data_IF_620052348006
#
_entry.id   IF_620052348006
#
_cell.length_a   1.000
_cell.length_b   1.000
_cell.length_c   1.000
_cell.angle_alpha   90.00
_cell.angle_beta   90.00
_cell.angle_gamma   90.00
#
_symmetry.space_group_name_H-M   'P 1'
#
loop_
_entity.id
_entity.type
_entity.pdbx_description
1 polymer ?
#
# COMPACT_ATOMS: atom_id res chain seq x y z
N UNK A 1 14.11 27.88 18.26
CA UNK A 1 13.53 26.44 18.14
C UNK A 1 12.78 25.81 18.81
N UNK A 2 11.40 26.49 18.67
CA UNK A 2 10.22 26.17 19.52
C UNK A 2 9.58 25.34 18.43
N UNK A 3 9.53 25.82 16.90
CA UNK A 3 9.17 25.39 15.62
C UNK A 3 9.02 24.29 16.03
N UNK A 4 9.99 22.86 15.54
CA UNK A 4 9.77 21.56 15.38
C UNK A 4 9.30 20.73 15.85
N UNK A 5 8.76 21.45 17.54
CA UNK A 5 8.08 20.06 18.04
C UNK A 5 5.86 20.43 17.77
N UNK A 6 5.67 21.29 16.68
CA UNK A 6 4.38 20.99 16.44
C UNK A 6 4.28 20.06 14.56
N UNK A 7 5.56 19.74 14.25
CA UNK A 7 5.62 19.15 13.08
C UNK A 7 4.69 17.67 13.14
N UNK A 8 5.01 16.83 14.09
CA UNK A 8 4.38 15.76 14.20
C UNK A 8 2.95 15.54 14.82
N UNK A 9 2.48 17.07 15.24
CA UNK A 9 0.86 17.18 15.77
C UNK A 9 -0.03 17.50 14.45
N UNK A 10 0.19 18.77 13.71
CA UNK A 10 0.43 19.21 12.54
C UNK A 10 0.05 17.84 11.17
N UNK A 11 1.12 17.15 11.01
CA UNK A 11 1.53 15.82 10.16
C UNK A 11 0.40 14.43 10.91
N UNK A 12 0.03 14.57 11.79
CA UNK A 12 -0.89 13.65 12.47
C UNK A 12 -2.40 14.11 11.95
N UNK A 13 -2.48 15.29 12.76
CA UNK A 13 -4.08 16.15 11.80
C UNK A 13 -4.31 15.97 10.65
N UNK A 14 -3.19 16.26 9.71
CA UNK A 14 -3.51 16.05 8.27
C UNK A 14 -3.86 14.96 7.66
N UNK A 15 -3.23 13.50 8.47
CA UNK A 15 -3.32 12.00 8.14
C UNK A 15 -4.60 12.00 8.56
N UNK A 16 -5.17 12.43 9.22
CA UNK A 16 -6.70 11.71 9.27
C UNK A 16 -7.34 12.68 8.76
N UNK A 17 -7.29 14.62 8.52
CA UNK A 17 -7.82 14.98 7.49
C UNK A 17 -8.30 14.14 6.10
N UNK A 18 -7.08 13.64 5.84
CA UNK A 18 -7.07 13.33 4.50
C UNK A 18 -7.60 12.08 4.25
N UNK A 19 -7.92 11.05 5.11
CA UNK A 19 -8.46 9.58 4.87
C UNK A 19 -10.04 9.83 4.57
N UNK A 20 -10.60 10.55 4.90
CA UNK A 20 -11.94 11.23 4.18
C UNK A 20 -11.68 11.72 2.54
N UNK A 21 -10.75 12.40 2.73
CA UNK A 21 -10.23 13.02 1.23
C UNK A 21 -9.56 11.69 0.19
N UNK A 22 -9.34 10.89 0.25
CA UNK A 22 -8.76 9.78 -0.19
C UNK A 22 -10.04 8.45 -0.64
N UNK A 23 -10.94 8.62 0.56
CA UNK A 23 -11.85 8.12 0.51
C UNK A 23 -12.66 8.40 -0.91
N UNK A 24 -13.12 9.94 -0.77
CA UNK A 24 -13.88 10.44 -1.67
C UNK A 24 -12.92 10.67 -3.50
N UNK A 25 -11.63 10.40 -2.79
CA UNK A 25 -10.91 10.47 -4.78
C UNK A 25 -10.96 9.10 -5.08
N UNK A 26 -10.60 8.12 -4.09
CA UNK A 26 -10.84 6.46 -5.07
C UNK A 26 -12.17 6.35 -5.49
N UNK A 27 -13.42 7.01 -4.57
CA UNK A 27 -14.61 6.61 -5.28
C UNK A 27 -14.73 7.31 -6.24
N UNK A 28 -14.28 8.50 -6.54
CA UNK A 28 -14.30 9.19 -7.74
C UNK A 28 -13.29 8.71 -8.97
N UNK A 29 -12.27 7.80 -8.75
CA UNK A 29 -11.16 7.32 -9.99
C UNK A 29 -12.04 6.05 -10.32
N UNK A 30 -12.66 5.44 -9.19
CA UNK A 30 -13.59 3.72 -9.52
C UNK A 30 -15.14 3.97 -10.95
N UNK A 31 -14.78 5.37 -10.84
CA UNK A 31 -16.14 5.66 -11.40
C UNK A 31 -16.00 5.50 -13.47
N UNK A 32 -14.59 5.40 -13.75
CA UNK A 32 -13.85 4.98 -14.42
C UNK A 32 -13.85 3.72 -14.96
N UNK A 33 -14.56 2.58 -13.91
CA UNK A 33 -14.35 1.44 -14.15
C UNK A 33 -15.62 0.94 -15.31
N UNK A 34 -15.62 -0.39 -15.82
CA UNK A 34 -16.84 -0.67 -16.49
C UNK A 34 -18.22 -1.42 -15.69
N UNK A 35 -17.89 -1.32 -14.14
CA UNK A 35 -19.19 -1.44 -13.42
C UNK A 35 -18.72 -0.68 -12.37
N UNK A 36 -18.78 1.20 -12.33
CA UNK A 36 -18.72 1.95 -11.61
C UNK A 36 -19.71 1.90 -10.14
N UNK A 37 -19.19 1.78 -9.09
CA UNK A 37 -19.51 1.29 -7.74
C UNK A 37 -20.94 2.63 -7.25
N UNK A 38 -21.95 2.36 -7.08
CA UNK A 38 -22.83 3.53 -6.50
C UNK A 38 -22.34 4.18 -5.25
N UNK A 39 -21.65 3.55 -4.50
CA UNK A 39 -21.00 3.75 -2.86
C UNK A 39 -19.66 3.25 -3.37
N UNK A 40 -18.89 3.71 -2.12
CA UNK A 40 -17.56 2.91 -2.25
C UNK A 40 -17.84 1.83 -0.96
N UNK A 41 -17.32 0.65 -1.18
CA UNK A 41 -18.16 -0.43 -0.24
C UNK A 41 -17.22 -0.59 0.63
N UNK A 42 -17.79 -0.88 1.80
CA UNK A 42 -17.32 -0.69 3.13
C UNK A 42 -16.34 -1.30 3.57
N UNK A 43 -16.02 -2.87 2.63
CA UNK A 43 -14.14 -3.23 3.25
C UNK A 43 -13.26 -2.81 2.42
N UNK A 44 -13.64 -1.66 1.20
CA UNK A 44 -12.76 -0.55 0.66
C UNK A 44 -12.32 0.30 1.53
N UNK A 45 -13.77 0.57 2.11
CA UNK A 45 -13.73 2.29 3.12
C UNK A 45 -12.55 1.73 4.34
N UNK A 46 -12.54 0.39 4.67
CA UNK A 46 -12.06 -0.34 5.93
C UNK A 46 -10.49 -0.64 5.50
N UNK A 47 -9.75 -1.01 4.52
CA UNK A 47 -8.79 -0.80 3.78
C UNK A 47 -8.14 0.44 3.68
N UNK A 48 -8.74 1.48 3.03
CA UNK A 48 -8.12 2.64 2.89
C UNK A 48 -7.90 3.35 4.14
N UNK A 49 -9.00 2.91 5.20
CA UNK A 49 -8.21 3.65 6.94
C UNK A 49 -7.14 3.06 7.07
N UNK A 50 -6.68 1.68 6.68
CA UNK A 50 -5.89 1.15 7.19
C UNK A 50 -4.54 1.40 6.41
N UNK A 51 -4.16 1.74 4.98
CA UNK A 51 -3.31 2.61 4.80
C UNK A 51 -3.19 3.71 5.49
N UNK A 52 -3.58 4.87 5.85
CA UNK A 52 -2.77 5.71 7.17
C UNK A 52 -2.60 5.43 7.94
N UNK A 53 -3.27 4.05 8.85
CA UNK A 53 -2.44 3.51 9.53
C UNK A 53 -0.74 3.92 10.48
N UNK A 54 -0.31 3.61 9.74
CA UNK A 54 1.36 3.33 9.64
C UNK A 54 1.50 4.94 9.48
N UNK A 55 1.83 5.71 9.04
CA UNK A 55 2.04 6.91 8.92
C UNK A 55 1.25 7.40 10.06
N UNK A 56 0.29 7.44 11.16
CA UNK A 56 -0.32 8.06 11.82
C UNK A 56 0.30 7.54 13.36
N UNK A 57 0.81 6.59 13.30
CA UNK A 57 1.30 5.67 14.28
C UNK A 57 2.54 6.10 14.61
N UNK A 58 3.57 6.16 13.16
CA UNK A 58 4.66 6.90 13.06
C UNK A 58 4.99 8.45 13.63
N UNK A 59 3.81 9.37 13.54
CA UNK A 59 3.76 10.53 14.00
C UNK A 59 3.52 10.40 15.56
N UNK A 60 2.16 10.15 16.20
CA UNK A 60 1.70 9.53 17.16
C UNK A 60 3.05 8.99 18.11
N UNK A 61 4.30 8.04 17.76
CA UNK A 61 4.91 8.00 18.80
C UNK A 61 5.76 8.78 19.27
N UNK A 62 6.25 10.22 18.48
CA UNK A 62 6.71 11.50 19.24
C UNK A 62 5.64 12.26 20.18
N UNK A 63 4.49 11.38 20.31
CA UNK A 63 3.68 12.25 21.36
C UNK A 63 3.06 11.16 22.73
N UNK A 64 3.09 12.07 23.70
CA UNK A 64 2.70 10.93 24.53
C UNK A 64 2.08 11.91 26.01
N UNK A 65 0.60 11.09 26.63
CA UNK A 65 0.15 11.84 27.36
C UNK A 65 -1.34 12.83 26.67
N UNK A 66 -1.60 13.68 26.99
CA UNK A 66 -2.17 14.30 26.46
C UNK A 66 -2.51 15.12 25.40
N UNK A 67 -1.17 15.72 24.96
CA UNK A 67 -1.03 15.75 23.09
C UNK A 67 -1.13 15.31 22.36
N UNK A 68 -1.21 13.70 22.53
CA UNK A 68 -1.23 12.24 21.87
C UNK A 68 -3.07 12.45 21.47
N UNK A 69 -3.63 12.76 22.92
CA UNK A 69 -4.93 12.68 22.73
C UNK A 69 -5.27 13.48 22.06
N UNK A 70 -4.92 14.59 22.93
CA UNK A 70 -5.99 16.02 21.71
C UNK A 70 -5.50 16.16 20.73
N UNK A 71 -4.31 15.90 20.10
CA UNK A 71 -4.36 15.06 18.58
C UNK A 71 -5.08 14.89 17.63
N UNK A 72 -5.08 13.59 18.57
CA UNK A 72 -6.17 12.81 17.58
C UNK A 72 -7.47 13.07 17.63
N UNK A 73 -7.80 14.23 18.68
CA UNK A 73 -9.61 14.64 18.90
C UNK A 73 -9.21 15.60 17.63
N UNK A 74 -8.47 16.35 17.89
CA UNK A 74 -8.56 17.64 16.69
C UNK A 74 -7.98 17.00 15.30
N UNK A 75 -7.07 16.07 14.97
CA UNK A 75 -7.68 15.07 13.78
C UNK A 75 -9.03 14.48 13.25
N UNK A 76 -9.58 13.98 14.67
CA UNK A 76 -11.21 13.46 14.31
C UNK A 76 -11.80 14.73 14.00
N UNK A 77 -11.95 15.71 14.38
CA UNK A 77 -12.44 17.01 14.47
C UNK A 77 -12.58 17.67 12.47
N UNK A 78 -10.89 17.65 12.56
CA UNK A 78 -10.71 18.13 11.11
C UNK A 78 -11.45 16.62 9.71
N UNK A 79 -11.17 15.86 10.20
CA UNK A 79 -11.72 14.40 9.28
C UNK A 79 -13.26 14.67 9.41
N UNK A 80 -14.20 15.16 10.24
CA UNK A 80 -15.14 15.59 10.31
C UNK A 80 -15.26 16.79 9.33
N UNK A 81 -14.78 17.72 9.46
CA UNK A 81 -15.11 18.75 8.56
C UNK A 81 -14.95 18.82 7.08
N UNK A 82 -13.80 17.86 6.78
CA UNK A 82 -13.37 17.47 5.19
C UNK A 82 -14.61 16.42 4.92
N UNK A 83 -15.26 15.18 5.48
CA UNK A 83 -16.33 14.54 5.36
C UNK A 83 -17.31 15.12 4.84
N UNK A 84 -17.90 16.47 5.72
CA UNK A 84 -18.88 17.60 5.81
C UNK A 84 -18.92 18.14 4.47
N UNK A 85 -17.56 18.81 4.14
CA UNK A 85 -17.34 19.44 2.64
C UNK A 85 -17.51 18.65 1.42
N UNK A 86 -17.10 17.61 1.81
CA UNK A 86 -17.02 16.59 0.55
C UNK A 86 -18.70 16.18 0.30
N UNK A 87 -19.49 16.19 1.35
CA UNK A 87 -21.07 15.53 0.98
C UNK A 87 -21.75 16.42 0.40
N UNK A 88 -21.99 17.69 0.00
CA UNK A 88 -22.18 18.32 -1.21
C UNK A 88 -22.12 17.63 -2.72
N UNK A 89 -20.97 17.24 -2.98
CA UNK A 89 -20.94 16.17 -3.84
C UNK A 89 -20.73 14.64 -4.15
N UNK A 90 -21.57 14.19 -2.96
CA UNK A 90 -22.62 13.18 -3.39
C UNK A 90 -21.40 12.26 -2.58
N UNK A 91 -20.69 12.53 -1.51
CA UNK A 91 -19.61 11.61 -0.81
C UNK A 91 -20.05 11.32 0.67
N UNK A 92 -20.25 9.70 0.59
CA UNK A 92 -21.13 9.20 1.79
C UNK A 92 -20.03 9.93 3.52
N UNK A 93 -20.54 10.80 3.80
CA UNK A 93 -19.72 11.06 5.65
C UNK A 93 -19.32 10.02 6.87
N UNK A 94 -20.22 8.79 6.46
CA UNK A 94 -20.09 7.56 6.82
C UNK A 94 -19.08 6.91 6.90
N UNK A 95 -18.59 6.75 5.48
CA UNK A 95 -17.66 6.16 4.66
C UNK A 95 -16.51 6.96 5.46
N UNK A 96 -16.01 8.16 5.08
CA UNK A 96 -15.17 9.26 5.26
C UNK A 96 -14.92 9.16 6.93
N UNK A 97 -15.81 8.97 8.05
CA UNK A 97 -15.53 9.32 9.15
C UNK A 97 -14.88 7.71 9.27
N UNK A 98 -15.65 6.43 9.01
CA UNK A 98 -15.13 5.36 8.83
C UNK A 98 -13.68 5.22 8.38
N UNK A 99 -13.49 6.03 7.92
CA UNK A 99 -11.91 5.44 7.00
C UNK A 99 -10.50 6.05 7.91
N UNK A 100 -11.54 7.16 8.58
CA UNK A 100 -10.70 8.07 9.63
C UNK A 100 -10.43 7.45 11.40
N UNK A 101 -11.66 6.82 11.56
CA UNK A 101 -11.49 5.48 12.54
C UNK A 101 -10.99 4.68 12.69
N UNK A 102 -10.82 3.66 11.64
CA UNK A 102 -10.40 2.69 11.05
C UNK A 102 -8.58 3.00 11.07
N UNK A 103 -7.88 4.43 10.53
CA UNK A 103 -6.86 4.68 10.88
C UNK A 103 -6.28 4.83 11.98
N UNK A 104 -6.96 5.61 12.86
CA UNK A 104 -6.69 6.14 14.35
C UNK A 104 -6.70 4.41 15.13
N UNK A 105 -7.60 3.93 14.94
CA UNK A 105 -7.74 2.36 15.93
C UNK A 105 -5.99 1.22 15.41
N UNK A 106 -5.83 1.13 13.82
CA UNK A 106 -4.52 0.73 13.21
C UNK A 106 -3.82 1.41 13.99
N UNK A 107 -3.06 2.75 13.88
CA UNK A 107 -2.31 3.54 14.44
C UNK A 107 -2.22 3.22 15.86
N UNK A 108 -2.74 2.90 16.72
CA UNK A 108 -2.66 2.21 17.84
C UNK A 108 -2.68 0.76 18.22
N UNK A 109 -3.00 0.28 17.07
CA UNK A 109 -2.77 -1.35 17.42
C UNK A 109 -1.46 -1.79 16.98
N UNK A 110 -0.58 -0.70 15.83
CA UNK A 110 0.83 -0.64 15.71
C UNK A 110 2.19 0.60 16.68
N UNK A 111 0.98 1.17 17.58
CA UNK A 111 1.93 1.43 18.80
C UNK A 111 1.73 0.51 19.91
N UNK A 112 1.07 -0.39 19.80
CA UNK A 112 1.10 -1.45 20.87
C UNK A 112 2.74 -2.32 20.36
N UNK A 113 2.79 -2.54 19.36
CA UNK A 113 4.42 -2.67 19.08
C UNK A 113 5.37 -1.80 19.27
N UNK A 114 6.76 -2.97 19.26
CA UNK A 114 8.09 -1.98 19.65
C UNK A 114 9.53 -2.37 18.52
N UNK A 115 9.73 -1.74 18.42
CA UNK A 115 11.20 -1.92 17.49
C UNK A 115 10.86 -1.91 16.23
N UNK A 116 11.62 -3.26 15.47
CA UNK A 116 11.49 -3.64 13.88
C UNK A 116 10.23 -4.22 13.77
N UNK A 117 9.65 -4.66 14.85
CA UNK A 117 8.38 -5.40 14.80
C UNK A 117 7.35 -4.25 13.63
N UNK A 118 7.16 -3.68 14.31
CA UNK A 118 6.31 -1.97 14.05
C UNK A 118 6.77 -1.69 12.66
N UNK A 119 7.77 -1.49 12.26
CA UNK A 119 8.37 -1.13 10.92
C UNK A 119 8.19 -2.40 9.62
N UNK A 120 8.09 -3.92 10.23
CA UNK A 120 7.98 -4.91 9.48
C UNK A 120 6.29 -4.72 9.53
N UNK A 121 5.52 -4.87 10.65
CA UNK A 121 4.29 -5.10 10.10
C UNK A 121 3.79 -3.41 9.81
N UNK A 122 4.11 -2.59 9.60
CA UNK A 122 3.54 -1.21 9.09
C UNK A 122 3.88 -1.29 7.69
N UNK A 123 5.19 -1.81 7.30
CA UNK A 123 5.59 -2.22 5.77
C UNK A 123 4.50 -3.20 4.96
N UNK A 124 4.49 -4.35 5.59
CA UNK A 124 3.32 -5.16 5.25
C UNK A 124 1.82 -4.95 5.39
N UNK A 125 1.19 -4.35 6.25
CA UNK A 125 0.02 -3.83 6.38
C UNK A 125 -0.31 -3.00 4.84
N UNK A 126 0.49 -1.57 4.73
CA UNK A 126 0.36 -0.69 3.73
C UNK A 126 0.41 -1.83 2.21
N UNK A 127 1.52 -2.39 2.23
CA UNK A 127 1.47 -3.54 1.18
C UNK A 127 0.47 -4.23 0.61
N UNK A 128 -0.06 -5.25 2.30
CA UNK A 128 -1.64 -5.65 1.74
C UNK A 128 -2.53 -4.26 0.89
N UNK A 129 -2.80 -3.90 1.78
CA UNK A 129 -3.98 -2.58 1.66
C UNK A 129 -4.08 -1.87 0.02
N UNK A 130 -2.38 -1.47 -0.14
CA UNK A 130 -2.18 -1.24 -1.44
C UNK A 130 -2.40 -2.12 -2.35
N UNK A 131 -2.19 -3.53 -2.56
CA UNK A 131 -2.72 -4.56 -3.39
C UNK A 131 -4.23 -4.82 -3.49
N UNK A 132 -4.83 -4.70 -2.69
CA UNK A 132 -6.54 -4.32 -2.56
C UNK A 132 -7.22 -3.61 -2.80
N UNK A 133 -6.56 -2.54 -2.60
CA UNK A 133 -6.85 -1.11 -3.39
C UNK A 133 -7.08 -0.65 -5.01
N UNK A 134 -5.72 -1.62 -5.15
CA UNK A 134 -5.43 -1.72 -6.57
C UNK A 134 -6.05 -2.64 -7.28
N UNK A 135 -6.62 -3.81 -6.54
CA UNK A 135 -7.78 -4.80 -7.38
C UNK A 135 -9.07 -4.04 -7.25
N UNK A 136 -9.62 -3.50 -6.36
CA UNK A 136 -10.67 -2.96 -6.25
C UNK A 136 -11.35 -1.61 -7.52
N UNK A 137 -9.78 -1.33 -7.89
CA UNK A 137 -10.15 -0.88 -8.87
C UNK A 137 -9.34 -0.80 -10.43
N UNK A 138 -9.33 -2.28 -10.56
CA UNK A 138 -8.71 -3.10 -11.26
C UNK A 138 -9.26 -3.09 -12.93
N UNK A 139 -10.64 -2.56 -13.18
CA UNK A 139 -11.32 -2.32 -14.22
C UNK A 139 -11.17 -0.85 -14.88
N UNK A 140 -10.61 -0.29 -13.90
CA UNK A 140 -11.00 1.50 -13.67
C UNK A 140 -10.04 1.92 -14.52
N UNK A 141 -10.15 2.53 -15.92
CA UNK A 141 -8.83 3.02 -16.72
C UNK A 141 -9.07 4.39 -17.26
N UNK A 142 -8.35 5.03 -16.89
CA UNK A 142 -8.01 7.03 -16.99
C UNK A 142 -7.34 7.10 -18.86
N UNK A 143 -8.22 7.62 -19.70
CA UNK A 143 -8.01 7.86 -20.79
C UNK A 143 -7.37 9.03 -20.53
N UNK A 144 -5.37 8.81 -21.31
CA UNK A 144 -4.46 10.21 -20.88
C UNK A 144 -4.05 10.45 -22.44
N UNK A 145 -4.48 11.06 -23.37
CA UNK A 145 -4.95 11.57 -24.59
C UNK A 145 -5.10 10.83 -25.32
N UNK A 146 -4.70 10.36 -26.74
CA UNK A 146 -4.46 9.26 -27.54
C UNK A 146 -4.45 7.81 -27.51
N UNK A 147 -3.16 7.74 -26.68
CA UNK A 147 -2.38 6.67 -26.49
C UNK A 147 -2.61 6.01 -24.58
N UNK A 148 -2.54 6.69 -24.27
CA UNK A 148 -2.07 5.99 -22.44
C UNK A 148 -3.53 6.01 -22.00
N UNK A 149 -3.62 4.62 -21.27
CA UNK A 149 -5.02 4.20 -21.15
C UNK A 149 -4.47 4.08 -19.37
N UNK A 150 -4.57 4.49 -18.70
CA UNK A 150 -3.80 4.09 -16.86
C UNK A 150 -4.82 3.33 -16.79
N UNK A 151 -4.69 2.46 -15.81
CA UNK A 151 -5.35 1.49 -14.66
C UNK A 151 -5.02 2.52 -13.70
N UNK A 152 -6.18 2.64 -12.81
CA UNK A 152 -6.29 3.45 -11.50
C UNK A 152 -5.68 3.09 -10.81
N UNK A 153 -5.45 1.27 -10.87
CA UNK A 153 -4.73 0.67 -10.00
C UNK A 153 -3.21 1.00 -9.41
N UNK A 154 -2.82 1.28 -11.07
CA UNK A 154 -0.90 1.57 -11.22
C UNK A 154 -0.80 2.67 -10.00
N UNK A 155 -1.66 3.68 -9.82
CA UNK A 155 -1.42 4.81 -8.22
C UNK A 155 -0.80 3.96 -7.18
N UNK A 156 -0.75 2.57 -6.97
CA UNK A 156 -0.82 2.34 -5.90
C UNK A 156 0.60 1.18 -5.60
N UNK A 157 1.28 0.79 -6.81
CA UNK A 157 2.20 -0.05 -7.38
C UNK A 157 3.41 0.94 -6.93
N UNK A 158 3.42 2.06 -7.12
CA UNK A 158 4.52 2.98 -6.39
C UNK A 158 4.97 2.57 -4.82
N UNK A 159 3.71 2.54 -4.28
CA UNK A 159 4.02 2.20 -2.85
C UNK A 159 3.78 0.84 -2.23
N UNK A 160 3.62 -0.30 -3.30
CA UNK A 160 3.99 -1.40 -2.75
C UNK A 160 5.12 -1.94 -3.32
N UNK A 161 6.26 -1.81 -4.17
CA UNK A 161 7.23 -1.74 -4.24
C UNK A 161 8.36 -1.46 -3.26
N UNK A 162 7.83 -0.17 -2.98
CA UNK A 162 8.79 0.69 -1.97
C UNK A 162 8.17 0.13 -0.62
N UNK A 163 7.28 -0.74 -0.57
CA UNK A 163 6.69 -1.44 1.09
C UNK A 163 7.86 -2.73 1.00
N UNK A 164 7.48 -3.70 -0.34
CA UNK A 164 8.26 -5.20 -0.38
C UNK A 164 9.72 -4.71 -0.50
N UNK A 165 10.08 -4.15 -0.99
CA UNK A 165 11.95 -3.72 -0.38
C UNK A 165 12.16 -3.61 0.74
N UNK A 166 11.28 -3.09 1.50
CA UNK A 166 11.13 -2.56 3.08
C UNK A 166 10.94 -4.29 3.67
N UNK A 167 10.13 -5.15 3.22
CA UNK A 167 9.93 -6.32 4.00
C UNK A 167 11.09 -7.67 3.91
N UNK A 168 11.89 -7.44 2.06
CA UNK A 168 12.61 -8.25 2.01
C UNK A 168 14.10 -8.07 3.43
N UNK A 169 14.26 -6.97 3.71
CA UNK A 169 15.48 -6.82 4.64
C UNK A 169 15.34 -7.73 6.36
N UNK A 170 13.48 -8.40 5.81
CA UNK A 170 12.95 -8.96 7.38
C UNK A 170 13.37 -10.77 7.23
N UNK A 171 14.08 -10.98 5.74
CA UNK A 171 14.20 -12.34 4.97
C UNK A 171 12.88 -12.84 4.08
N UNK A 172 12.97 -13.78 3.48
CA UNK A 172 12.68 -14.28 2.17
C UNK A 172 11.18 -14.87 2.70
N UNK A 173 11.52 -15.64 3.72
CA UNK A 173 10.08 -16.08 4.55
C UNK A 173 9.37 -15.33 4.89
N UNK A 174 9.61 -14.04 5.87
CA UNK A 174 8.35 -13.05 5.60
C UNK A 174 7.67 -12.82 4.44
N UNK A 175 8.83 -12.44 3.63
CA UNK A 175 8.00 -11.59 2.11
C UNK A 175 7.40 -12.66 1.60
N UNK A 176 6.75 -14.12 1.96
CA UNK A 176 6.01 -15.31 0.90
C UNK A 176 4.96 -15.14 1.97
N UNK A 177 5.17 -14.78 3.60
CA UNK A 177 3.99 -14.51 3.96
C UNK A 177 2.94 -13.48 3.92
N UNK A 178 3.86 -12.62 3.43
CA UNK A 178 3.39 -11.34 3.14
C UNK A 178 2.17 -11.43 1.88
N UNK A 179 3.49 -12.01 1.14
CA UNK A 179 2.30 -12.30 -0.31
C UNK A 179 1.43 -13.40 -0.25
N UNK A 180 1.06 -14.04 0.30
CA UNK A 180 0.33 -15.10 0.85
C UNK A 180 -1.10 -14.17 1.93
N UNK A 181 -0.50 -13.65 2.53
CA UNK A 181 -1.52 -12.49 3.13
C UNK A 181 -2.80 -11.49 2.09
N UNK A 182 -1.78 -10.82 1.64
CA UNK A 182 -2.17 -10.15 0.46
C UNK A 182 -2.86 -10.50 -0.85
N UNK A 183 -2.73 -12.08 -1.17
CA UNK A 183 -3.42 -12.85 -2.03
C UNK A 183 -4.60 -13.57 -1.08
N UNK A 184 -4.92 -13.55 0.05
CA UNK A 184 -6.14 -14.20 0.96
C UNK A 184 -6.61 -12.84 1.15
N UNK A 185 -6.12 -12.17 1.33
CA UNK A 185 -7.03 -10.14 1.92
C UNK A 185 -7.60 -9.76 0.47
N UNK A 186 -7.17 -10.04 -0.17
CA UNK A 186 -7.36 -9.59 -1.92
C UNK A 186 -8.84 -10.25 -2.49
N UNK A 187 -8.62 -12.01 -2.17
CA UNK A 187 -10.06 -12.85 -2.47
C UNK A 187 -10.94 -12.15 -1.26
N UNK A 188 -10.47 -12.67 -0.11
CA UNK A 188 -12.03 -12.15 0.94
C UNK A 188 -12.39 -10.80 0.34
N UNK A 189 -12.01 -9.99 0.12
CA UNK A 189 -12.09 -8.26 -0.20
C UNK A 189 -12.88 -7.99 -1.81
N UNK A 190 -12.63 -9.18 -2.48
CA UNK A 190 -12.96 -9.07 -3.92
C UNK A 190 -14.39 -9.74 -3.96
N UNK A 191 -14.29 -10.97 -3.21
CA UNK A 191 -15.68 -11.94 -3.03
C UNK A 191 -16.49 -10.82 -2.04
N UNK A 192 -16.35 -9.97 -1.28
CA UNK A 192 -16.81 -8.93 -0.47
C UNK A 192 -17.92 -8.25 -1.37
N UNK A 193 -17.08 -7.93 -1.95
CA UNK A 193 -17.80 -6.66 -2.73
C UNK A 193 -18.28 -7.18 -4.23
N UNK A 194 -18.73 -8.50 -4.14
CA UNK A 194 -19.31 -9.00 -5.64
C UNK A 194 -17.85 -9.35 -6.59
N UNK A 195 -16.95 -9.25 -6.63
CA UNK A 195 -16.10 -9.03 -8.08
C UNK A 195 -16.60 -10.48 -8.76
N UNK A 196 -16.69 -10.41 -10.17
CA UNK A 196 -16.78 -11.57 -10.73
C UNK A 196 -15.27 -12.51 -10.48
N UNK A 197 -16.07 -13.87 -10.21
CA UNK A 197 -15.10 -15.04 -10.08
C UNK A 197 -13.43 -15.08 -11.00
N UNK A 198 -13.62 -14.67 -12.05
CA UNK A 198 -12.77 -14.81 -13.25
C UNK A 198 -11.79 -13.46 -12.89
N UNK A 199 -11.74 -12.49 -12.46
CA UNK A 199 -11.21 -11.38 -11.80
C UNK A 199 -10.59 -11.62 -10.33
N UNK A 200 -11.15 -12.17 -9.04
CA UNK A 200 -10.55 -12.86 -8.30
C UNK A 200 -9.60 -13.95 -8.69
N UNK A 201 -9.77 -14.91 -9.32
CA UNK A 201 -8.77 -16.16 -9.75
C UNK A 201 -7.60 -15.25 -10.47
N UNK A 202 -7.43 -14.22 -11.41
CA UNK A 202 -6.58 -13.76 -12.41
C UNK A 202 -6.03 -13.07 -11.46
N UNK A 203 -6.38 -11.86 -10.74
CA UNK A 203 -5.76 -11.14 -9.28
C UNK A 203 -5.17 -12.16 -8.37
N UNK A 204 -5.41 -12.81 -8.12
CA UNK A 204 -5.11 -14.10 -7.19
C UNK A 204 -3.29 -14.85 -7.62
N UNK A 205 -4.06 -14.59 -9.26
CA UNK A 205 -2.72 -15.56 -9.98
C UNK A 205 -1.45 -14.51 -10.41
N UNK A 206 -1.74 -13.48 -10.50
CA UNK A 206 -0.95 -12.38 -10.80
C UNK A 206 0.00 -11.63 -9.84
N UNK A 207 -1.02 -11.78 -8.48
CA UNK A 207 -0.09 -11.81 -7.37
C UNK A 207 1.15 -12.61 -7.03
N UNK A 208 0.23 -14.09 -6.86
CA UNK A 208 1.45 -15.03 -6.32
C UNK A 208 2.72 -15.11 -7.60
N UNK A 209 2.05 -14.90 -8.47
CA UNK A 209 3.19 -14.64 -9.93
C UNK A 209 4.18 -13.88 -9.80
N UNK A 210 3.57 -12.67 -10.29
CA UNK A 210 4.51 -11.62 -10.08
C UNK A 210 5.18 -11.40 -9.25
N UNK A 211 4.80 -11.68 -7.15
CA UNK A 211 5.52 -11.37 -6.68
C UNK A 211 6.43 -12.62 -5.95
N UNK A 212 6.61 -13.53 -6.45
CA UNK A 212 7.48 -14.66 -6.25
C UNK A 212 8.47 -14.04 -7.55
N UNK A 213 8.05 -14.33 -8.76
CA UNK A 213 9.30 -13.85 -9.74
C UNK A 213 10.40 -12.47 -9.00
N UNK A 214 9.32 -11.30 -8.24
CA UNK A 214 10.41 -10.60 -7.72
C UNK A 214 10.86 -11.14 -6.60
N UNK A 215 10.51 -11.64 -5.97
CA UNK A 215 11.22 -12.57 -4.42
C UNK A 215 12.33 -13.12 -5.18
N UNK A 216 12.20 -14.28 -6.21
CA UNK A 216 13.14 -14.66 -6.65
C UNK A 216 14.24 -14.00 -7.21
N UNK A 217 14.34 -12.99 -7.99
CA UNK A 217 15.17 -12.15 -8.73
C UNK A 217 16.13 -11.26 -7.79
N UNK A 218 15.22 -10.66 -6.77
CA UNK A 218 15.27 -9.79 -5.52
C UNK A 218 16.84 -10.40 -4.80
N UNK A 219 15.98 -11.59 -3.99
CA UNK A 219 17.11 -12.58 -3.52
C UNK A 219 18.25 -13.05 -3.93
N UNK A 220 18.26 -13.75 -5.31
CA UNK A 220 19.38 -14.09 -6.32
C UNK A 220 20.32 -12.92 -6.22
N UNK A 221 19.68 -11.83 -6.56
CA UNK A 221 20.59 -10.42 -6.83
C UNK A 221 21.25 -9.63 -5.46
N UNK A 222 21.04 -10.29 -4.23
CA UNK A 222 22.04 -9.98 -2.86
C UNK A 222 23.41 -9.59 -3.01
N UNK A 223 23.77 -10.03 -3.51
CA UNK A 223 25.29 -9.58 -3.77
C UNK A 223 25.42 -8.35 -4.60
N UNK A 224 24.35 -8.15 -5.20
CA UNK A 224 24.60 -6.51 -6.23
C UNK A 224 24.22 -5.50 -5.24
N UNK A 225 24.32 -4.26 -5.73
CA UNK A 225 24.05 -3.07 -4.96
C UNK A 225 22.41 -3.31 -5.26
N UNK A 226 21.55 -2.33 -3.84
CA UNK A 226 20.50 -2.44 -3.92
C UNK A 226 19.63 -2.16 -5.02
N UNK A 227 20.20 -0.99 -5.68
CA UNK A 227 19.47 -0.29 -6.66
C UNK A 227 19.24 -1.58 -7.54
N UNK A 228 20.56 -2.27 -7.82
CA UNK A 228 20.08 -3.30 -8.97
C UNK A 228 19.29 -4.17 -8.95
N UNK A 229 18.95 -4.48 -7.29
CA UNK A 229 18.41 -5.97 -6.82
C UNK A 229 16.71 -5.19 -7.39
N UNK A 230 16.38 -4.26 -7.00
CA UNK A 230 15.29 -3.59 -7.08
C UNK A 230 14.92 -3.46 -8.50
N UNK A 231 15.72 -2.68 -9.35
CA UNK A 231 15.83 -2.35 -11.06
C UNK A 231 15.41 -3.67 -11.50
N UNK A 232 16.31 -4.74 -11.59
CA UNK A 232 16.38 -6.01 -12.15
C UNK A 232 14.90 -6.87 -11.34
N UNK A 233 14.21 -6.87 -10.09
CA UNK A 233 13.39 -7.86 -9.73
C UNK A 233 11.78 -6.83 -10.20
N UNK A 234 11.93 -5.39 -10.56
CA UNK A 234 10.69 -4.85 -10.84
C UNK A 234 10.66 -4.86 -12.37
N UNK A 235 12.13 -4.77 -13.26
CA UNK A 235 11.91 -4.84 -14.44
C UNK A 235 11.04 -6.89 -14.96
N UNK A 236 11.34 -7.77 -14.30
CA UNK A 236 10.55 -9.33 -14.68
C UNK A 236 9.14 -8.79 -14.07
N UNK A 237 8.69 -8.71 -12.51
CA UNK A 237 7.84 -8.65 -12.40
C UNK A 237 6.50 -7.66 -12.73
N UNK A 238 6.84 -6.28 -13.00
CA UNK A 238 5.98 -5.52 -13.25
C UNK A 238 5.39 -5.86 -15.12
N UNK A 239 6.09 -6.32 -16.06
CA UNK A 239 5.08 -6.70 -17.17
C UNK A 239 4.61 -8.18 -17.14
N UNK A 240 5.04 -9.05 -16.38
CA UNK A 240 4.17 -10.69 -16.18
C UNK A 240 3.39 -10.41 -15.38
N UNK A 241 3.30 -9.03 -14.07
CA UNK A 241 1.66 -9.06 -13.41
C UNK A 241 0.99 -8.63 -14.64
N UNK A 242 1.52 -7.14 -14.87
CA UNK A 242 0.79 -6.57 -15.82
C UNK A 242 0.26 -7.50 -17.07
N UNK A 243 0.83 -8.22 -18.00
CA UNK A 243 0.40 -9.23 -18.85
C UNK A 243 -0.78 -10.59 -18.29
N UNK A 244 -0.43 -11.05 -17.27
CA UNK A 244 -0.97 -11.93 -17.07
C UNK A 244 -2.82 -11.52 -16.83
N UNK A 245 -2.48 -10.16 -15.65
CA UNK A 245 -3.60 -9.47 -15.33
C UNK A 245 -4.67 -9.31 -16.88
N UNK A 246 -3.70 -8.51 -17.74
CA UNK A 246 -4.65 -7.92 -18.67
C UNK A 246 -5.33 -9.04 -19.26
N UNK A 247 -4.59 -10.05 -19.78
CA UNK A 247 -4.90 -10.70 -20.70
C UNK A 247 -6.10 -11.49 -20.09
N UNK A 248 -5.90 -12.45 -19.20
CA UNK A 248 -6.30 -13.18 -18.82
C UNK A 248 -7.71 -12.62 -17.45
N UNK A 249 -7.37 -11.33 -17.55
CA UNK A 249 -8.60 -10.89 -17.10
C UNK A 249 -9.58 -10.28 -18.07
N UNK A 250 -9.34 -9.82 -19.26
CA UNK A 250 -9.85 -9.14 -20.16
C UNK A 250 -10.18 -9.97 -21.46
N UNK A 251 -9.23 -10.71 -21.96
CA UNK A 251 -9.49 -11.87 -23.13
C UNK A 251 -11.15 -12.21 -23.29
N UNK A 252 -11.86 -11.83 -24.36
CA UNK A 252 -13.06 -12.23 -24.60
C UNK A 252 -13.78 -11.66 -24.35
N UNK A 253 -13.39 -10.48 -23.58
CA UNK A 253 -14.76 -9.16 -23.24
C UNK A 253 -14.71 -8.13 -24.37
N UNK A 254 -16.31 -7.51 -24.52
CA UNK A 254 -16.76 -6.84 -25.96
C UNK A 254 -15.72 -5.69 -26.06
N UNK A 255 -15.12 -5.17 -24.87
CA UNK A 255 -14.35 -4.11 -24.85
C UNK A 255 -12.81 -3.83 -25.15
N UNK A 256 -12.66 -4.79 -24.55
CA UNK A 256 -10.66 -5.78 -24.62
C UNK A 256 -10.54 -5.70 -25.93
N UNK A 257 -10.29 -5.09 -27.19
CA UNK A 257 -9.47 -5.40 -28.09
C UNK A 257 -8.49 -5.70 -27.98
N UNK A 258 -7.36 -6.36 -28.99
CA UNK A 258 -6.14 -6.24 -28.92
C UNK A 258 -5.30 -5.33 -28.71
N UNK A 259 -5.79 -4.25 -29.63
CA UNK A 259 -5.08 -2.81 -29.46
C UNK A 259 -5.07 -2.00 -28.57
N UNK A 260 -6.78 -2.47 -27.03
CA UNK A 260 -6.80 -1.46 -26.05
C UNK A 260 -5.62 -2.45 -25.18
N UNK A 261 -5.84 -3.62 -25.21
CA UNK A 261 -4.51 -4.42 -24.44
C UNK A 261 -3.48 -4.26 -24.57
N UNK A 262 -3.08 -3.53 -25.67
CA UNK A 262 -1.81 -3.58 -25.66
C UNK A 262 -1.52 -2.09 -25.22
N UNK A 263 -2.76 -1.08 -25.64
CA UNK A 263 -2.23 0.31 -24.59
C UNK A 263 -2.35 0.22 -23.26
N UNK A 264 -3.36 -0.86 -22.27
CA UNK A 264 -3.36 -0.72 -20.94
C UNK A 264 -1.99 -1.85 -20.71
N UNK A 265 -1.37 -2.29 -21.32
CA UNK A 265 -0.12 -2.96 -20.99
C UNK A 265 1.14 -2.27 -20.93
N UNK A 266 1.14 -1.69 -22.32
CA UNK A 266 2.30 -0.65 -21.84
C UNK A 266 2.16 0.53 -21.31
N UNK A 267 0.93 1.02 -21.13
CA UNK A 267 1.24 2.51 -20.42
C UNK A 267 1.01 1.83 -18.95
N UNK A 268 0.80 0.67 -17.93
CA UNK A 268 0.97 0.17 -16.72
C UNK A 268 2.31 0.39 -16.72
N UNK A 269 2.99 -0.80 -17.31
CA UNK A 269 4.73 -1.28 -16.84
C UNK A 269 5.21 0.15 -17.23
N UNK A 270 4.79 1.15 -18.49
CA UNK A 270 5.47 2.54 -18.60
C UNK A 270 4.99 3.49 -16.92
N UNK A 271 4.23 3.50 -16.17
CA UNK A 271 3.44 3.92 -14.75
C UNK A 271 4.45 2.97 -14.06
N UNK A 272 4.22 1.87 -13.92
CA UNK A 272 4.99 1.01 -12.78
C UNK A 272 6.84 1.41 -12.96
N UNK A 273 6.99 1.43 -13.86
CA UNK A 273 8.28 1.65 -14.23
C UNK A 273 9.45 3.21 -13.55
N UNK A 274 8.48 4.09 -14.27
CA UNK A 274 8.48 5.41 -13.20
C UNK A 274 8.42 5.60 -12.55
N UNK A 275 7.14 4.87 -11.57
CA UNK A 275 6.89 4.74 -10.28
C UNK A 275 8.09 4.32 -8.94
N UNK A 276 8.61 3.30 -10.03
CA UNK A 276 9.64 2.32 -8.92
C UNK A 276 11.34 3.43 -9.45
N UNK A 277 11.19 4.06 -10.51
CA UNK A 277 12.37 4.92 -10.36
C UNK A 277 12.28 6.27 -9.44
N UNK A 278 11.06 6.81 -9.58
CA UNK A 278 10.65 8.14 -8.25
C UNK A 278 11.19 7.56 -7.42
N UNK A 279 10.73 6.43 -6.50
CA UNK A 279 10.67 5.76 -5.57
C UNK A 279 12.37 5.41 -5.16
N UNK A 280 12.99 5.08 -6.22
CA UNK A 280 14.19 4.10 -5.82
C UNK A 280 15.27 5.98 -5.99
N UNK A 281 14.89 6.82 -6.37
CA UNK A 281 15.48 7.69 -6.46
C UNK A 281 15.63 8.74 -4.91
N UNK A 282 14.53 8.46 -5.05
CA UNK A 282 13.65 9.25 -3.38
C UNK A 282 14.63 8.59 -2.75
N UNK A 283 14.53 7.48 -2.24
CA UNK A 283 15.24 6.52 -1.37
C UNK A 283 16.65 6.53 -1.22
N UNK A 284 17.31 6.64 -2.59
CA UNK A 284 18.92 6.60 -2.85
C UNK A 284 19.14 8.16 -2.35
N UNK A 285 18.27 9.49 -2.24
CA UNK A 285 18.78 11.09 -1.77
C UNK A 285 18.72 10.60 -0.28
N UNK A 286 18.01 9.51 0.39
CA UNK A 286 18.53 9.88 2.07
C UNK A 286 18.88 7.84 2.43
N UNK A 287 20.41 8.32 2.40
CA UNK A 287 20.89 7.15 3.16
C UNK A 287 20.06 6.33 4.28
N UNK A 288 19.74 7.04 4.98
CA UNK A 288 19.08 6.27 6.13
C UNK A 288 17.88 5.72 5.54
N UNK A 289 17.18 5.87 4.94
CA UNK A 289 15.97 5.20 4.36
C UNK A 289 16.82 3.88 3.54
N UNK A 290 17.67 3.18 3.28
CA UNK A 290 17.73 2.68 2.37
C UNK A 290 17.98 0.96 3.43
N UNK A 291 17.34 -0.16 2.92
CA UNK A 291 16.81 -0.91 3.94
C UNK A 291 18.01 -1.23 3.86
N UNK A 292 18.62 -1.82 5.25
CA UNK A 292 19.76 -3.00 5.32
C UNK A 292 19.53 -4.30 5.12
N UNK A 293 20.79 -4.83 4.62
CA UNK A 293 20.81 -6.36 4.26
C UNK A 293 20.42 -7.30 4.70
N UNK A 294 19.19 -8.28 4.47
CA UNK A 294 18.77 -9.34 4.83
C UNK A 294 19.37 -9.84 5.47
N UNK A 295 19.09 -10.73 6.47
CA UNK A 295 19.85 -11.48 7.91
C UNK A 295 20.74 -10.61 8.50
N UNK A 296 20.91 -9.23 8.75
CA UNK A 296 21.64 -8.48 9.71
C UNK A 296 21.39 -8.58 10.56
N UNK A 297 20.24 -8.83 10.72
CA UNK A 297 19.44 -8.32 12.21
C UNK A 297 19.03 -9.91 13.15
N UNK A 298 19.68 -10.84 12.83
CA UNK A 298 20.05 -12.48 13.49
C UNK A 298 21.11 -11.84 14.98
N UNK A 299 22.39 -11.23 14.33
CA UNK A 299 23.09 -11.42 15.18
C UNK A 299 22.68 -10.12 16.53
N UNK A 300 21.41 -9.18 16.41
CA UNK A 300 20.87 -8.30 17.40
C UNK A 300 20.26 -8.93 18.17
N UNK A 301 19.49 -10.00 17.96
CA UNK A 301 18.47 -10.90 18.85
C UNK A 301 19.64 -12.06 19.96
N UNK A 302 20.41 -11.72 19.19
CA UNK A 302 21.65 -13.09 19.81
C UNK A 302 21.96 -12.56 20.96
N UNK A 303 22.72 -11.11 20.61
CA UNK A 303 23.77 -10.00 21.16
C UNK A 303 22.62 -9.66 22.55
N UNK A 304 21.57 -9.22 22.21
CA UNK A 304 20.11 -9.50 23.30
C UNK A 304 20.05 -10.55 24.22
N UNK A 305 21.21 -11.53 23.76
CA UNK A 305 20.02 -12.57 25.14
C UNK A 305 21.44 -12.86 25.58
N UNK A 306 22.86 -12.83 25.30
CA UNK A 306 24.47 -12.42 25.40
C UNK A 306 24.30 -12.27 26.55
N UNK A 307 23.99 -10.62 26.61
CA UNK A 307 24.05 -9.65 27.77
C UNK A 307 23.11 -9.73 28.98
N UNK A 308 21.81 -10.38 28.67
CA UNK A 308 21.49 -10.90 30.00
C UNK A 308 21.18 -12.22 29.88
N UNK A 309 21.94 -12.75 31.38
CA UNK A 309 22.01 -13.73 31.65
C UNK A 309 20.54 -13.77 32.73
N UNK A 310 20.17 -14.69 32.56
CA UNK A 310 18.58 -15.01 34.15
C UNK A 310 19.44 -14.83 34.82
N UNK A 311 18.89 -13.37 35.62
CA UNK A 311 18.73 -13.56 36.55
C UNK A 311 17.80 -14.65 37.90
N UNK A 312 18.10 -15.84 37.88
CA UNK A 312 17.56 -16.98 38.45
C UNK A 312 17.91 -16.33 40.15
N UNK A 313 16.41 -15.95 40.47
CA UNK A 313 16.49 -15.97 42.41
C UNK A 313 15.27 -16.86 42.33
#
# INVERSE_FOLDING_TARGET
MRSIRGIPIVLAVLTLALAPAAAALLFTLSQFGQRPPEALPLPVAIFLGLLFATPLAFMLRRLAGAPRVITVLVGAGAAIGVALLLAPFGFDVAIGLLSAAVSTTGAFTLLALRGLRTEMYGAINVFIVCTVLANFTLDSFLPLGGFFLVNVGTLFFGITFTQRDRVHRFGRDVVYRMIAAAAVANVIAALAIGTPLRYVAVSFLAIVVAEAANTEVYHALLHRRWFTRVASSNAVAAPLDTIIFTTLAFAGEAFATTSWMVQVIVTDVIVKYTASLVAAITIMSRPEWLPGVPGAHDGTVEAERTIRPERTG
#
